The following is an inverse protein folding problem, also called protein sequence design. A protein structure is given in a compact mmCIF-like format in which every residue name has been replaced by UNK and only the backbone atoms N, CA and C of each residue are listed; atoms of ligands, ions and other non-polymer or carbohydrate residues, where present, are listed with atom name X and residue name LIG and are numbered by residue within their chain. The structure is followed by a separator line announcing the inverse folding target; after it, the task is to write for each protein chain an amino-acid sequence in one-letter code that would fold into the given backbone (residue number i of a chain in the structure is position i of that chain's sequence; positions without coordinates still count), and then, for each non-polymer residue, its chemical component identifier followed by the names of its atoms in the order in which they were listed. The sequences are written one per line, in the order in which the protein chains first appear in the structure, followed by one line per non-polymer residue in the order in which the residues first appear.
data_IF_588538171557
#
_entry.id   IF_588538171557
#
_cell.length_a   1.000
_cell.length_b   1.000
_cell.length_c   1.000
_cell.angle_alpha   90.00
_cell.angle_beta   90.00
_cell.angle_gamma   90.00
#
_symmetry.space_group_name_H-M   'P 1'
#
loop_
_entity.id
_entity.type
_entity.pdbx_description
1 polymer ?
#
# COMPACT_ATOMS: atom_id res chain seq x y z
N UNK A 1 18.27 14.37 -6.66
CA UNK A 1 18.42 12.80 -6.12
C UNK A 1 16.90 12.26 -6.07
N UNK A 2 16.91 10.75 -5.70
CA UNK A 2 16.20 10.12 -6.22
C UNK A 2 15.97 8.95 -4.88
N UNK A 3 14.75 8.75 -4.30
CA UNK A 3 14.35 8.00 -2.98
C UNK A 3 13.73 6.89 -3.83
N UNK A 4 13.65 5.32 -2.47
CA UNK A 4 12.28 4.73 -2.84
C UNK A 4 11.38 5.01 -1.99
N UNK A 5 10.62 4.88 -1.92
CA UNK A 5 9.03 5.14 -1.38
C UNK A 5 7.58 4.57 -1.37
N UNK A 6 7.17 4.32 -0.45
CA UNK A 6 5.60 3.84 -0.54
C UNK A 6 4.58 4.79 -1.47
N UNK A 7 3.59 4.23 -2.27
CA UNK A 7 2.59 4.81 -2.88
C UNK A 7 1.95 5.96 -2.38
N UNK A 8 1.24 5.70 -1.24
CA UNK A 8 1.05 6.63 -0.35
C UNK A 8 0.90 8.07 0.30
N UNK A 9 2.69 7.83 0.55
CA UNK A 9 3.33 8.85 0.86
C UNK A 9 3.77 9.51 -0.35
N UNK A 10 4.03 8.58 -1.66
CA UNK A 10 4.64 9.35 -2.61
C UNK A 10 3.23 10.34 -3.63
N UNK A 11 1.89 9.94 -2.81
CA UNK A 11 0.82 10.39 -3.43
C UNK A 11 0.80 11.67 -2.68
N UNK A 12 0.54 11.58 -1.03
CA UNK A 12 0.52 13.22 -0.51
C UNK A 12 1.92 14.05 -1.21
N UNK A 13 3.05 13.42 -1.25
CA UNK A 13 3.96 14.25 -1.54
C UNK A 13 3.63 15.51 -2.89
N UNK A 14 3.36 14.02 -4.00
CA UNK A 14 2.91 14.75 -4.86
C UNK A 14 1.67 15.74 -5.24
N UNK A 15 0.30 15.53 -4.38
CA UNK A 15 -0.33 16.34 -4.21
C UNK A 15 0.04 18.20 -3.36
N UNK A 16 1.07 17.80 -2.56
CA UNK A 16 1.67 18.43 -1.72
C UNK A 16 2.77 19.96 -2.59
N UNK A 17 3.53 19.61 -3.38
CA UNK A 17 4.49 20.14 -4.57
C UNK A 17 4.97 19.05 -5.60
N UNK A 18 4.65 20.45 -6.35
CA UNK A 18 4.87 19.74 -7.62
C UNK A 18 6.64 19.53 -8.14
N UNK A 19 7.59 19.99 -7.49
CA UNK A 19 9.18 19.26 -7.51
C UNK A 19 9.24 18.13 -7.54
N UNK A 20 8.20 17.58 -7.06
CA UNK A 20 8.63 15.84 -6.59
C UNK A 20 7.57 15.38 -7.94
N UNK A 21 8.40 14.32 -8.46
CA UNK A 21 8.13 13.19 -9.30
C UNK A 21 7.66 11.90 -8.85
N UNK A 22 6.73 11.05 -9.08
CA UNK A 22 6.78 9.72 -8.79
C UNK A 22 6.79 8.85 -10.32
N UNK A 23 7.98 7.72 -9.75
CA UNK A 23 7.83 7.16 -11.09
C UNK A 23 8.05 5.76 -10.82
N UNK A 24 7.41 5.13 -11.66
CA UNK A 24 7.52 3.35 -11.58
C UNK A 24 8.85 2.88 -12.29
N UNK A 25 9.53 1.82 -11.69
CA UNK A 25 10.36 1.62 -12.70
C UNK A 25 9.88 0.61 -13.61
N UNK A 26 10.60 0.56 -15.10
CA UNK A 26 9.92 -0.17 -16.25
C UNK A 26 9.93 -1.76 -15.86
N UNK A 27 10.82 -2.05 -15.09
CA UNK A 27 11.32 -3.60 -14.79
C UNK A 27 10.18 -3.88 -14.13
N UNK A 28 9.31 -2.69 -13.53
CA UNK A 28 8.35 -3.19 -12.34
C UNK A 28 8.78 -2.85 -11.16
N UNK A 29 7.46 -3.03 -10.43
CA UNK A 29 7.66 -2.23 -8.88
C UNK A 29 7.06 -3.60 -7.78
N UNK A 30 7.67 -3.57 -6.54
CA UNK A 30 6.62 -4.35 -5.49
C UNK A 30 5.45 -4.25 -4.87
N UNK A 31 4.53 -4.87 -5.82
CA UNK A 31 2.71 -4.66 -6.26
C UNK A 31 2.53 -5.77 -4.37
N UNK A 32 2.21 -4.76 -2.93
CA UNK A 32 1.61 -5.33 -1.91
C UNK A 32 -0.15 -4.54 -1.60
N UNK A 33 -0.33 -5.75 -0.46
CA UNK A 33 -1.63 -5.49 -0.49
C UNK A 33 -1.42 -5.80 1.22
N UNK A 34 -2.22 -4.90 2.11
CA UNK A 34 -2.22 -5.47 3.35
C UNK A 34 -4.20 -5.62 3.75
N UNK A 35 -3.89 -7.05 4.64
CA UNK A 35 -4.90 -7.38 4.93
C UNK A 35 -5.17 -7.18 6.61
N UNK A 36 -6.57 -7.16 6.98
CA UNK A 36 -6.77 -6.97 8.19
C UNK A 36 -7.04 -8.60 8.58
N UNK A 37 -6.41 -9.53 9.44
CA UNK A 37 -6.37 -10.44 10.50
C UNK A 37 -6.99 -10.87 11.45
N UNK A 38 -7.51 -11.60 11.99
CA UNK A 38 -8.38 -11.68 13.50
C UNK A 38 -7.24 -13.34 14.03
N UNK A 39 -6.18 -12.55 15.14
CA UNK A 39 -5.35 -13.75 15.58
C UNK A 39 -5.99 -14.83 16.05
N UNK A 40 -5.94 -16.29 16.41
CA UNK A 40 -6.70 -17.34 16.91
C UNK A 40 -6.83 -17.05 18.58
N UNK A 41 -5.87 -16.17 19.22
CA UNK A 41 -6.05 -16.06 20.92
C UNK A 41 -6.34 -14.48 21.13
N UNK A 42 -7.47 -13.92 20.03
CA UNK A 42 -8.00 -12.29 20.34
C UNK A 42 -8.72 -12.43 21.02
N UNK A 43 -8.76 -11.92 22.13
CA UNK A 43 -10.37 -12.25 23.52
C UNK A 43 -11.60 -11.99 22.95
N UNK A 44 -11.65 -11.06 22.01
CA UNK A 44 -12.90 -10.26 21.43
C UNK A 44 -13.00 -10.78 19.97
N UNK A 45 -13.27 -11.75 19.71
CA UNK A 45 -13.05 -12.33 17.90
C UNK A 45 -14.68 -10.98 17.53
N UNK A 46 -15.43 -11.48 17.83
CA UNK A 46 -16.65 -10.71 17.33
C UNK A 46 -16.80 -9.27 17.21
N UNK A 47 -15.83 -8.47 18.34
CA UNK A 47 -15.96 -6.95 18.02
C UNK A 47 -15.03 -6.85 17.19
N UNK A 48 -13.72 -7.80 16.66
CA UNK A 48 -12.70 -7.33 15.64
C UNK A 48 -13.63 -7.85 13.88
N UNK A 49 -14.60 -9.14 14.43
CA UNK A 49 -15.58 -8.76 12.92
C UNK A 49 -16.17 -7.46 12.55
N UNK A 50 -16.85 -6.92 13.65
CA UNK A 50 -17.95 -5.80 13.74
C UNK A 50 -16.48 -4.64 13.39
N UNK A 51 -15.84 -4.39 13.38
CA UNK A 51 -14.48 -3.55 13.23
C UNK A 51 -14.48 -3.66 11.87
N UNK A 52 -13.81 -4.52 11.41
CA UNK A 52 -13.79 -4.90 9.76
C UNK A 52 -14.70 -4.87 9.00
N UNK A 53 -16.06 -5.02 9.47
CA UNK A 53 -17.35 -4.65 8.63
C UNK A 53 -17.76 -2.97 8.77
N UNK A 54 -17.26 -2.40 9.81
CA UNK A 54 -16.99 -0.97 9.54
C UNK A 54 -16.11 -0.78 8.80
N UNK A 55 -15.34 -1.09 8.23
CA UNK A 55 -14.36 -0.32 7.71
C UNK A 55 -14.64 -0.45 6.48
N UNK A 56 -15.27 -1.87 5.66
CA UNK A 56 -15.59 -2.29 4.39
C UNK A 56 -16.97 -1.52 4.32
N UNK A 57 -17.26 -0.90 4.62
CA UNK A 57 -18.58 0.10 4.19
C UNK A 57 -17.69 1.15 3.49
N UNK A 58 -18.83 1.44 2.24
CA UNK A 58 -17.82 2.57 1.40
C UNK A 58 -17.53 3.84 1.64
N UNK A 59 -18.43 3.99 2.80
CA UNK A 59 -17.99 5.74 3.54
C UNK A 59 -17.19 5.48 4.27
N UNK A 60 -16.90 5.03 4.85
CA UNK A 60 -15.96 4.81 5.98
C UNK A 60 -14.54 4.25 5.10
N UNK A 61 -14.12 3.63 4.24
CA UNK A 61 -13.09 3.31 3.37
C UNK A 61 -12.35 4.32 2.50
N UNK A 62 -13.34 5.25 2.23
CA UNK A 62 -13.36 6.54 1.10
C UNK A 62 -12.76 7.19 2.71
N UNK A 63 -13.04 7.45 3.44
CA UNK A 63 -12.79 8.31 4.56
C UNK A 63 -10.96 8.19 4.84
N UNK A 64 -10.91 6.97 4.83
CA UNK A 64 -9.39 6.29 5.26
C UNK A 64 -8.48 6.74 3.79
N UNK A 65 -9.25 6.52 2.47
CA UNK A 65 -8.10 7.33 1.10
C UNK A 65 -8.29 8.83 1.46
N UNK A 66 -9.23 9.72 2.55
CA UNK A 66 -9.06 10.60 2.56
C UNK A 66 -8.05 11.38 3.09
N UNK A 67 -7.34 10.51 4.34
CA UNK A 67 -7.04 10.55 5.39
C UNK A 67 -5.04 9.98 4.92
N UNK A 68 -5.41 9.15 3.58
CA UNK A 68 -3.82 8.54 3.68
C UNK A 68 -4.29 7.75 1.93
N UNK A 69 -3.66 8.37 0.81
CA UNK A 69 -4.17 8.27 -0.69
C UNK A 69 -3.45 6.85 -0.93
N UNK A 70 -3.37 5.36 -0.49
CA UNK A 70 -3.12 4.60 -0.71
C UNK A 70 -4.40 4.20 -2.09
N UNK A 71 -3.85 2.80 -3.08
CA UNK A 71 -5.25 2.28 -4.10
C UNK A 71 -6.16 1.57 -2.90
N UNK A 72 -7.33 2.36 -3.19
CA UNK A 72 -7.88 1.62 -2.28
C UNK A 72 -9.10 0.17 -2.75
N UNK A 73 -8.74 -0.73 -1.99
CA UNK A 73 -9.84 -1.66 -2.66
C UNK A 73 -10.99 -1.77 -2.90
N UNK A 74 -11.65 -1.45 -2.22
CA UNK A 74 -13.25 -1.01 -2.50
C UNK A 74 -13.53 -0.61 -3.29
N UNK A 75 -14.14 -1.15 -4.20
CA UNK A 75 -14.99 -0.61 -5.73
C UNK A 75 -16.12 0.60 -5.14
N UNK A 76 -17.20 0.09 -4.24
CA UNK A 76 -17.83 0.74 -3.37
C UNK A 76 -17.06 2.34 -3.47
N UNK A 77 -16.02 2.43 -2.71
CA UNK A 77 -15.70 3.75 -2.00
C UNK A 77 -14.84 4.38 -2.86
N UNK A 78 -14.54 3.81 -4.08
CA UNK A 78 -13.96 4.45 -5.62
C UNK A 78 -14.48 4.98 -6.20
N UNK A 79 -15.73 4.98 -6.31
CA UNK A 79 -17.03 5.48 -6.76
C UNK A 79 -17.35 7.17 -5.92
N UNK A 80 -16.61 6.98 -4.93
CA UNK A 80 -17.24 8.09 -3.95
C UNK A 80 -16.30 9.31 -4.21
N UNK A 81 -14.68 8.94 -4.45
CA UNK A 81 -13.64 9.45 -4.48
C UNK A 81 -13.71 10.83 -5.73
N UNK A 82 -12.57 12.04 -5.24
CA UNK A 82 -13.15 12.74 -6.47
C UNK A 82 -12.11 12.69 -7.43
N UNK A 83 -12.29 13.19 -8.43
CA UNK A 83 -11.51 12.81 -9.87
C UNK A 83 -9.96 13.02 -9.74
N UNK A 84 -9.64 14.31 -9.06
CA UNK A 84 -8.24 14.34 -8.48
C UNK A 84 -7.58 13.74 -7.88
N UNK A 85 -8.49 12.82 -6.73
CA UNK A 85 -8.01 11.41 -6.28
C UNK A 85 -7.60 10.78 -7.06
N UNK A 86 -8.28 9.99 -7.99
CA UNK A 86 -8.63 9.37 -9.04
C UNK A 86 -7.32 9.23 -10.09
N UNK A 87 -6.86 10.88 -10.35
CA UNK A 87 -6.14 11.17 -11.36
C UNK A 87 -4.81 11.25 -10.82
N UNK A 88 -4.49 10.84 -9.47
CA UNK A 88 -3.39 10.78 -8.43
C UNK A 88 -2.45 9.21 -8.92
N UNK A 89 -1.30 9.55 -9.93
CA UNK A 89 -0.84 8.28 -10.35
C UNK A 89 0.04 7.76 -9.35
N UNK A 90 0.52 8.09 -8.47
CA UNK A 90 1.11 6.73 -7.25
C UNK A 90 -0.17 5.99 -6.52
N UNK A 91 -1.24 6.84 -6.38
CA UNK A 91 -2.23 5.87 -5.93
C UNK A 91 -3.15 5.29 -6.74
N UNK A 92 -3.36 5.35 -8.19
CA UNK A 92 -3.95 4.99 -9.28
C UNK A 92 -3.15 5.14 -10.21
N UNK A 93 -2.14 4.34 -10.64
CA UNK A 93 -1.32 4.15 -11.61
C UNK A 93 -2.12 3.45 -12.92
N UNK A 94 -1.58 3.72 -14.31
CA UNK A 94 -2.39 3.44 -15.09
C UNK A 94 -2.25 1.34 -15.21
N UNK A 95 -3.15 1.55 -15.46
CA UNK A 95 -2.68 -0.38 -15.77
C UNK A 95 -1.96 -1.15 -16.49
N UNK A 96 -1.22 -0.64 -17.40
CA UNK A 96 -0.18 -0.93 -18.33
C UNK A 96 1.22 -1.35 -17.56
N UNK A 97 1.14 -0.18 -16.61
CA UNK A 97 2.46 -0.07 -15.23
C UNK A 97 2.33 -1.27 -14.28
N UNK A 98 0.84 -1.29 -13.86
CA UNK A 98 0.29 -2.40 -12.73
C UNK A 98 0.86 -3.78 -12.90
N UNK A 99 0.57 -4.29 -14.66
CA UNK A 99 0.96 -5.57 -15.14
C UNK A 99 2.51 -6.10 -14.93
N UNK A 100 3.39 -5.32 -14.59
CA UNK A 100 4.72 -5.16 -14.78
C UNK A 100 5.25 -5.85 -13.39
N UNK A 101 4.26 -4.90 -12.18
CA UNK A 101 4.52 -5.37 -10.78
C UNK A 101 3.96 -7.17 -10.28
N UNK A 102 5.50 -7.45 -8.98
CA UNK A 102 5.47 -8.25 -8.63
C UNK A 102 5.13 -8.46 -7.36
N UNK A 103 3.98 -9.49 -6.55
CA UNK A 103 3.79 -9.45 -5.32
C UNK A 103 4.77 -10.49 -4.24
N UNK A 104 5.14 -10.60 -3.23
CA UNK A 104 6.18 -11.66 -2.50
C UNK A 104 5.26 -12.39 -2.19
N UNK A 105 6.01 -13.86 -2.42
CA UNK A 105 5.72 -15.35 -2.21
C UNK A 105 6.27 -15.05 -0.66
N UNK A 106 5.44 -16.09 -0.25
CA UNK A 106 6.08 -16.84 1.20
C UNK A 106 6.99 -17.51 0.91
N UNK A 107 8.47 -17.15 1.65
CA UNK A 107 9.43 -18.08 1.15
C UNK A 107 9.65 -19.08 2.46
N UNK A 108 8.62 -19.78 3.65
CA UNK A 108 8.70 -19.98 4.58
C UNK A 108 10.07 -19.75 5.28
N UNK A 109 10.90 -21.04 5.63
CA UNK A 109 12.02 -21.20 6.20
C UNK A 109 12.92 -20.22 6.05
N UNK A 110 13.32 -19.83 4.69
CA UNK A 110 14.06 -19.42 3.75
C UNK A 110 13.83 -17.68 4.03
N UNK A 111 13.36 -17.26 4.91
CA UNK A 111 12.63 -15.99 5.02
C UNK A 111 13.69 -15.07 5.84
N UNK A 112 14.18 -16.43 7.06
CA UNK A 112 15.25 -16.08 7.69
C UNK A 112 16.52 -15.45 7.50
N UNK A 113 17.31 -16.53 6.40
CA UNK A 113 18.33 -15.95 5.39
C UNK A 113 18.12 -14.67 4.90
N UNK A 114 17.07 -14.47 4.38
CA UNK A 114 16.65 -13.33 3.45
C UNK A 114 17.38 -12.06 4.83
N UNK A 115 16.46 -12.20 6.13
CA UNK A 115 16.39 -11.16 7.23
C UNK A 115 17.83 -11.05 7.22
N UNK A 116 18.83 -11.92 7.38
CA UNK A 116 19.87 -12.10 8.41
C UNK A 116 20.54 -11.42 7.12
N UNK A 117 20.54 -11.49 5.80
CA UNK A 117 21.56 -10.83 4.73
C UNK A 117 20.99 -9.49 4.81
N UNK A 118 19.86 -9.11 5.03
CA UNK A 118 19.14 -7.13 5.01
C UNK A 118 19.68 -6.71 6.14
N UNK A 119 19.91 -7.41 7.29
CA UNK A 119 20.33 -7.19 8.54
C UNK A 119 21.80 -6.73 8.86
N UNK A 120 22.86 -8.02 7.72
CA UNK A 120 24.36 -7.45 7.70
C UNK A 120 24.56 -6.21 6.65
N UNK A 121 23.19 -6.02 5.54
CA UNK A 121 23.95 -5.11 4.24
C UNK A 121 23.75 -3.72 5.33
N UNK A 122 22.20 -3.32 6.11
CA UNK A 122 22.61 -2.58 6.83
C UNK A 122 23.50 -2.33 8.15
N UNK A 123 23.73 -3.15 8.73
CA UNK A 123 25.03 -2.87 10.08
C UNK A 123 26.03 -2.34 8.71
N UNK A 124 26.76 -3.01 8.01
CA UNK A 124 27.60 -2.03 7.19
C UNK A 124 27.71 -1.25 5.94
N UNK A 125 26.71 -0.47 6.18
CA UNK A 125 26.17 0.73 5.42
C UNK A 125 27.22 1.49 6.48
N UNK A 126 27.11 1.67 7.66
CA UNK A 126 27.73 2.60 8.83
C UNK A 126 29.27 2.24 8.48
#
# INVERSE_FOLDING_TARGET
DIGVIWSGEAALLYAQDKKFAFILPDDGAHLFVDNLAIPKTASHPLNAHLFINYLLRADVSKRISDAFPYYNPNIAARQLLSPEQLANPASYPPAQQISHMQTFRDLGQFSATVDELVTQIKAKGK
#
